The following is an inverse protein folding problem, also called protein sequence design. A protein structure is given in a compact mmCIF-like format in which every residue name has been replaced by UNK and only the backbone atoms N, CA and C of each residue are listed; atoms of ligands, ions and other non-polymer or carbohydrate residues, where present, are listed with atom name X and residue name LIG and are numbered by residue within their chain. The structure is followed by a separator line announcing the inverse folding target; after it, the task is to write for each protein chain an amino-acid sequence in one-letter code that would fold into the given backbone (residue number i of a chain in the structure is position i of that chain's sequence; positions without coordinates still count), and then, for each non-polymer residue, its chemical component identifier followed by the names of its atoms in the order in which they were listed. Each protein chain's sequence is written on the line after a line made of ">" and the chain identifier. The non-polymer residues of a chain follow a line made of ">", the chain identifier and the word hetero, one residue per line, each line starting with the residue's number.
data_IF_710693294638
#
_entry.id   IF_710693294638
#
_cell.length_a   1.000
_cell.length_b   1.000
_cell.length_c   1.000
_cell.angle_alpha   90.00
_cell.angle_beta   90.00
_cell.angle_gamma   90.00
#
_symmetry.space_group_name_H-M   'P 1'
#
loop_
_entity.id
_entity.type
_entity.pdbx_description
1 polymer ?
#
# COMPACT_ATOMS: atom_id res chain seq x y z
N UNK A 1 0.19 -18.57 16.11
CA UNK A 1 -0.68 -17.62 16.29
C UNK A 1 -1.95 -17.64 16.56
N UNK A 2 -2.71 -17.55 17.47
CA UNK A 2 -4.37 -17.70 16.75
C UNK A 2 -4.85 -16.92 16.25
N UNK A 3 -4.75 -17.08 14.63
CA UNK A 3 -5.68 -16.38 13.92
C UNK A 3 -7.33 -16.71 14.19
N UNK A 4 -7.87 -17.65 14.81
CA UNK A 4 -9.26 -17.42 15.50
C UNK A 4 -9.59 -16.17 15.86
N UNK A 5 -11.20 -16.17 14.77
CA UNK A 5 -11.76 -15.15 15.32
C UNK A 5 -11.75 -13.82 14.08
N UNK A 6 -10.55 -13.95 13.39
CA UNK A 6 -10.72 -13.28 12.07
C UNK A 6 -11.25 -13.63 11.19
N UNK A 7 -12.95 -13.74 11.19
CA UNK A 7 -14.01 -13.75 10.26
C UNK A 7 -14.39 -13.08 9.11
N UNK A 8 -13.83 -11.45 9.48
CA UNK A 8 -14.26 -10.41 8.50
C UNK A 8 -15.62 -9.57 9.21
N UNK A 9 -16.08 -10.45 10.54
CA UNK A 9 -17.58 -10.03 11.10
C UNK A 9 -17.57 -8.70 12.16
N UNK A 10 -16.16 -8.64 12.67
CA UNK A 10 -16.21 -7.67 13.61
C UNK A 10 -15.32 -6.21 12.93
N UNK A 11 -15.23 -4.90 14.19
CA UNK A 11 -14.79 -3.99 13.59
C UNK A 11 -13.14 -4.08 13.51
N UNK A 12 -12.29 -3.79 13.09
CA UNK A 12 -10.60 -3.38 12.96
C UNK A 12 -10.38 -2.71 14.58
N UNK A 13 -11.64 -1.75 15.24
CA UNK A 13 -10.97 -1.38 16.74
C UNK A 13 -11.48 -2.45 17.94
N UNK A 14 -12.22 -3.56 17.34
CA UNK A 14 -12.32 -4.59 18.18
C UNK A 14 -11.48 -5.67 18.49
N UNK A 15 -10.49 -5.61 17.95
CA UNK A 15 -9.41 -6.47 18.23
C UNK A 15 -8.83 -7.06 19.66
N UNK A 16 -8.91 -7.85 20.32
CA UNK A 16 -8.08 -8.18 21.57
C UNK A 16 -6.80 -8.26 20.69
N UNK A 17 -5.42 -8.23 22.33
CA UNK A 17 -4.62 -7.65 22.02
C UNK A 17 -3.49 -9.07 21.16
N UNK A 18 -4.37 -10.34 21.76
CA UNK A 18 -3.91 -11.55 21.25
C UNK A 18 -4.75 -11.96 20.03
N UNK A 19 -5.55 -11.37 19.25
CA UNK A 19 -6.21 -11.87 18.12
C UNK A 19 -5.15 -11.41 16.84
N UNK A 20 -5.71 -11.53 15.90
CA UNK A 20 -4.96 -11.22 14.21
C UNK A 20 -3.38 -11.20 13.76
N UNK A 21 -3.43 -10.87 12.47
CA UNK A 21 -1.96 -11.25 12.39
C UNK A 21 -1.29 -9.82 12.76
N UNK A 22 0.03 -10.14 13.14
CA UNK A 22 0.78 -9.44 13.75
C UNK A 22 2.01 -9.17 12.26
N UNK A 23 2.18 -7.69 12.28
CA UNK A 23 3.37 -6.94 11.23
C UNK A 23 5.02 -7.35 11.85
N UNK A 24 5.22 -8.09 11.14
CA UNK A 24 6.47 -8.42 11.21
C UNK A 24 8.04 -7.83 10.26
N UNK A 25 7.41 -7.10 9.41
CA UNK A 25 8.66 -6.30 8.84
C UNK A 25 9.77 -5.47 9.21
N UNK A 26 10.48 -5.27 9.04
CA UNK A 26 11.32 -4.68 9.63
C UNK A 26 12.23 -5.23 11.15
N UNK A 27 12.28 -6.31 10.72
CA UNK A 27 13.11 -6.79 12.40
C UNK A 27 14.42 -5.91 12.70
N UNK A 28 14.05 -5.02 14.07
CA UNK A 28 15.24 -4.58 14.48
C UNK A 28 16.02 -5.61 15.09
N UNK A 29 17.50 -5.85 14.56
CA UNK A 29 18.34 -6.76 14.86
C UNK A 29 18.81 -7.35 16.40
N UNK A 30 19.54 -7.66 16.71
CA UNK A 30 19.74 -7.96 18.11
C UNK A 30 19.93 -6.37 18.55
N UNK A 31 19.16 -5.62 19.59
CA UNK A 31 19.19 -4.44 19.99
C UNK A 31 20.33 -4.65 21.36
N UNK A 32 21.45 -3.78 21.38
CA UNK A 32 22.49 -3.22 22.48
C UNK A 32 21.98 -2.07 22.82
N UNK A 33 21.35 -1.80 22.60
CA UNK A 33 20.57 -0.05 23.33
C UNK A 33 18.96 -0.58 23.10
N UNK A 34 17.89 -0.29 24.08
CA UNK A 34 16.63 -0.09 23.90
C UNK A 34 16.28 0.79 23.38
N UNK A 35 17.07 1.88 22.69
CA UNK A 35 16.32 3.46 22.92
C UNK A 35 16.61 3.49 21.04
N UNK A 36 17.47 2.79 19.99
CA UNK A 36 17.93 2.99 18.85
C UNK A 36 17.22 1.75 18.39
N UNK A 37 16.65 1.94 16.91
CA UNK A 37 16.58 0.60 16.74
C UNK A 37 17.75 0.56 15.12
N UNK A 38 18.56 -0.71 15.50
CA UNK A 38 19.28 -0.78 14.33
C UNK A 38 18.86 -1.03 12.56
N UNK A 39 17.54 -1.05 12.67
CA UNK A 39 16.82 -1.39 11.12
C UNK A 39 17.07 -0.07 10.58
N UNK A 40 17.74 0.49 9.29
CA UNK A 40 17.20 0.99 8.38
C UNK A 40 15.95 1.51 7.65
N UNK A 41 15.93 2.33 7.02
CA UNK A 41 14.57 2.72 7.01
C UNK A 41 14.31 2.53 5.38
N UNK A 42 13.60 1.49 4.64
CA UNK A 42 14.22 1.74 2.97
C UNK A 42 13.17 2.72 2.18
N UNK A 43 13.98 3.69 2.04
CA UNK A 43 13.44 5.01 0.92
C UNK A 43 12.85 4.38 -0.63
N UNK A 44 13.78 3.68 -1.19
CA UNK A 44 13.50 3.08 -2.44
C UNK A 44 14.35 1.22 -2.57
N UNK A 45 13.20 0.98 -2.95
CA UNK A 45 14.15 -0.94 -3.09
C UNK A 45 13.12 -1.03 -4.80
N UNK A 46 14.49 -2.39 -5.13
CA UNK A 46 14.02 -2.55 -6.42
C UNK A 46 12.74 -3.31 -6.77
N UNK A 47 11.82 -3.78 -6.03
CA UNK A 47 10.72 -4.19 -6.39
C UNK A 47 9.25 -3.14 -6.19
N UNK A 48 9.94 -1.68 -5.90
CA UNK A 48 9.55 -0.87 -6.16
C UNK A 48 9.77 -0.66 -7.41
N UNK A 49 10.57 0.05 -8.09
CA UNK A 49 10.67 -0.55 -9.77
C UNK A 49 9.85 -1.69 -10.63
N UNK A 50 10.05 -2.48 -10.00
CA UNK A 50 9.27 -3.91 -10.86
C UNK A 50 8.08 -3.18 -10.77
N UNK A 51 7.22 -2.96 -10.00
CA UNK A 51 5.87 -2.32 -9.33
C UNK A 51 5.42 -1.52 -10.56
N UNK A 52 6.38 0.14 -10.30
CA UNK A 52 6.10 0.83 -11.16
C UNK A 52 6.06 0.90 -12.65
N UNK A 53 6.90 0.02 -13.07
CA UNK A 53 7.42 -0.47 -14.60
C UNK A 53 5.93 -1.63 -15.01
N UNK A 54 5.44 -2.62 -14.41
CA UNK A 54 4.28 -2.68 -14.68
C UNK A 54 3.28 -2.11 -14.56
N UNK A 55 2.86 -1.23 -13.65
CA UNK A 55 1.91 -0.06 -13.67
C UNK A 55 2.25 0.45 -15.08
N UNK A 56 2.83 0.61 -15.36
CA UNK A 56 3.21 1.72 -15.78
C UNK A 56 3.04 0.95 -17.95
N UNK A 57 3.10 -0.31 -17.56
CA UNK A 57 3.51 -1.45 -18.96
C UNK A 57 1.47 -1.22 -19.38
N UNK A 58 0.93 -1.72 -18.02
CA UNK A 58 -0.54 -1.75 -17.87
C UNK A 58 -1.40 -0.75 -18.31
N UNK A 59 -1.08 0.43 -17.93
CA UNK A 59 -1.46 1.79 -17.86
C UNK A 59 -1.58 1.93 -19.86
N UNK A 60 -0.35 1.85 -20.60
CA UNK A 60 0.06 1.93 -21.48
C UNK A 60 -0.60 0.77 -22.22
N UNK A 61 -1.37 0.24 -22.01
CA UNK A 61 -1.85 -1.17 -22.66
C UNK A 61 -3.61 -1.23 -22.36
N UNK A 62 -4.42 -0.22 -21.68
CA UNK A 62 -5.71 0.29 -21.56
C UNK A 62 -6.11 -0.49 -20.57
N UNK A 63 -4.97 -0.37 -19.28
CA UNK A 63 -5.70 -1.00 -17.74
C UNK A 63 -5.21 -2.87 -18.14
N UNK A 64 -4.65 -3.55 -19.43
CA UNK A 64 -4.81 -4.75 -19.22
C UNK A 64 -3.43 -5.14 -19.00
N UNK A 65 -3.37 -6.30 -18.16
CA UNK A 65 -1.87 -6.77 -17.57
C UNK A 65 -1.11 -6.94 -18.97
N UNK A 66 -0.10 -6.79 -19.68
CA UNK A 66 0.77 -7.42 -20.66
C UNK A 66 1.95 -8.42 -19.75
N UNK A 67 2.01 -9.46 -20.48
CA UNK A 67 2.83 -11.01 -20.14
C UNK A 67 4.23 -10.44 -19.22
N UNK A 68 4.78 -9.49 -19.74
CA UNK A 68 5.98 -8.99 -18.84
C UNK A 68 5.53 -7.95 -17.66
N UNK A 69 3.97 -7.19 -17.57
CA UNK A 69 4.06 -7.03 -16.27
C UNK A 69 3.42 -7.89 -15.10
N UNK A 70 2.99 -9.20 -15.68
CA UNK A 70 2.45 -9.84 -14.57
C UNK A 70 4.13 -10.90 -14.33
N UNK A 71 5.11 -10.87 -15.29
CA UNK A 71 6.25 -11.69 -14.59
C UNK A 71 7.18 -10.81 -13.30
N UNK A 72 6.87 -9.34 -13.97
CA UNK A 72 7.29 -8.84 -12.79
C UNK A 72 6.50 -8.80 -11.29
N UNK A 73 5.26 -8.97 -11.33
CA UNK A 73 4.78 -8.88 -10.10
C UNK A 73 4.94 -10.18 -9.52
N UNK A 74 5.20 -10.87 -10.25
CA UNK A 74 4.87 -12.69 -9.98
C UNK A 74 6.59 -12.51 -9.52
N UNK A 75 7.90 -11.99 -9.79
CA UNK A 75 8.91 -12.26 -9.60
C UNK A 75 9.10 -11.74 -7.69
N UNK A 76 8.06 -10.53 -8.03
CA UNK A 76 8.25 -10.23 -6.26
C UNK A 76 7.30 -11.02 -5.31
N UNK A 77 6.17 -11.36 -6.00
CA UNK A 77 5.25 -11.96 -4.71
C UNK A 77 5.51 -13.49 -4.92
N UNK A 78 6.44 -14.73 -5.26
CA UNK A 78 6.86 -15.84 -5.07
C UNK A 78 7.75 -16.23 -3.64
N UNK A 79 8.27 -14.83 -3.88
CA UNK A 79 9.12 -14.48 -3.09
C UNK A 79 8.16 -15.09 -1.13
N UNK A 80 6.89 -15.32 -1.24
CA UNK A 80 6.48 -15.60 -0.15
C UNK A 80 5.82 -16.85 0.03
N UNK A 81 5.82 -17.79 -1.07
CA UNK A 81 4.70 -19.03 -1.05
C UNK A 81 5.74 -19.84 -1.47
N UNK A 82 5.55 -21.15 -1.12
CA UNK A 82 6.05 -22.65 -1.27
C UNK A 82 6.05 -22.52 -2.94
N UNK A 83 6.52 -23.51 -3.13
CA UNK A 83 6.25 -24.38 -4.74
C UNK A 83 5.27 -24.53 -4.87
N UNK A 84 4.63 -25.69 -3.72
CA UNK A 84 3.17 -26.09 -4.00
C UNK A 84 2.06 -24.91 -3.89
N UNK A 85 2.22 -23.86 -3.13
CA UNK A 85 0.93 -23.07 -3.17
C UNK A 85 0.95 -22.07 -4.44
N UNK A 86 2.38 -22.04 -4.92
CA UNK A 86 2.95 -20.60 -6.12
C UNK A 86 1.89 -21.16 -7.25
N UNK A 87 1.73 -22.33 -7.68
CA UNK A 87 1.00 -22.77 -8.87
C UNK A 87 -0.80 -22.11 -8.43
N UNK A 88 -1.37 -22.13 -7.50
CA UNK A 88 -2.47 -20.70 -7.37
C UNK A 88 -1.89 -19.68 -6.60
N UNK A 89 -0.85 -18.83 -6.58
CA UNK A 89 -1.38 -17.88 -6.11
C UNK A 89 -0.56 -17.07 -7.24
N UNK A 90 -0.11 -17.48 -8.37
CA UNK A 90 0.97 -16.39 -9.57
C UNK A 90 -0.43 -15.51 -10.38
N UNK A 91 -0.47 -14.31 -10.95
CA UNK A 91 -1.00 -14.17 -11.36
C UNK A 91 -0.75 -14.10 -12.99
N UNK A 92 -1.96 -14.33 -13.25
CA UNK A 92 -2.05 -14.63 -14.75
C UNK A 92 -2.33 -13.40 -15.43
N UNK A 93 -2.30 -12.94 -17.22
CA UNK A 93 -2.61 -11.53 -17.74
C UNK A 93 -4.30 -11.24 -17.32
N UNK A 94 -4.85 -12.39 -16.99
CA UNK A 94 -6.15 -12.00 -16.96
C UNK A 94 -6.20 -11.74 -15.65
N UNK A 95 -5.97 -12.49 -14.27
CA UNK A 95 -6.04 -12.13 -12.78
C UNK A 95 -5.73 -10.72 -12.31
N UNK A 96 -4.12 -9.71 -12.90
CA UNK A 96 -3.93 -9.19 -12.87
C UNK A 96 -4.73 -7.85 -13.21
N UNK A 97 -5.73 -7.45 -12.48
CA UNK A 97 -6.03 -6.37 -12.98
C UNK A 97 -5.35 -5.05 -12.36
N UNK A 98 -6.04 -3.78 -13.11
CA UNK A 98 -5.42 -2.52 -12.26
C UNK A 98 -5.55 -2.68 -10.76
N UNK A 99 -6.80 -3.28 -9.87
CA UNK A 99 -8.03 -2.99 -8.91
C UNK A 99 -6.98 -4.09 -8.16
N UNK A 100 -6.39 -5.10 -8.56
CA UNK A 100 -5.21 -6.45 -7.93
C UNK A 100 -4.05 -5.96 -7.99
N UNK A 101 -3.23 -4.89 -8.62
CA UNK A 101 -1.91 -4.33 -8.88
C UNK A 101 -2.17 -3.26 -8.05
N UNK A 102 -3.19 -2.66 -7.29
CA UNK A 102 -3.11 -1.98 -6.14
C UNK A 102 -3.52 -2.25 -5.08
N UNK A 103 -4.59 -3.47 -4.67
CA UNK A 103 -4.02 -4.50 -3.63
C UNK A 103 -2.67 -5.01 -3.57
N UNK A 104 -2.08 -5.63 -4.31
CA UNK A 104 -0.97 -6.45 -3.86
C UNK A 104 0.53 -4.97 -3.97
N UNK A 105 0.02 -3.80 -4.36
CA UNK A 105 0.90 -2.40 -4.08
C UNK A 105 0.49 -2.38 -2.28
N UNK A 106 -0.19 -2.31 -1.97
CA UNK A 106 -0.87 -2.28 -0.41
C UNK A 106 -0.30 -3.70 0.20
N UNK A 107 -0.64 -4.52 -0.07
CA UNK A 107 0.43 -5.87 0.50
C UNK A 107 1.87 -5.62 0.46
N UNK A 108 2.72 -5.62 -0.38
CA UNK A 108 4.19 -5.54 -1.11
C UNK A 108 4.72 -4.28 0.48
N UNK A 109 3.81 -2.73 -0.47
CA UNK A 109 4.28 -2.11 0.96
C UNK A 109 4.02 -1.08 1.82
N UNK A 110 2.80 -2.02 2.29
CA UNK A 110 2.81 -1.67 3.91
C UNK A 110 4.00 -1.67 4.85
N UNK A 111 3.68 -0.33 5.69
CA UNK A 111 4.95 0.78 6.65
C UNK A 111 5.74 1.26 5.86
N UNK A 112 5.65 1.20 4.63
CA UNK A 112 6.50 1.89 3.65
C UNK A 112 6.15 3.33 3.24
N UNK A 113 4.98 3.70 4.21
CA UNK A 113 4.62 5.35 3.51
C UNK A 113 3.84 5.20 1.92
N UNK A 114 3.66 4.53 0.83
CA UNK A 114 3.64 3.93 -0.52
C UNK A 114 1.84 4.58 -0.43
N UNK A 115 0.78 3.94 0.64
CA UNK A 115 -0.51 3.84 0.59
C UNK A 115 -1.46 4.87 -0.02
N UNK A 116 -1.01 6.17 0.46
CA UNK A 116 -1.43 6.87 0.22
C UNK A 116 -1.33 8.01 -1.36
N UNK A 117 -0.32 7.74 -1.78
CA UNK A 117 0.15 7.88 -3.13
C UNK A 117 -0.35 7.23 -3.93
N UNK A 118 -0.53 5.58 -3.44
CA UNK A 118 -0.69 4.90 -4.64
C UNK A 118 -2.19 4.95 -4.47
N UNK A 119 -3.16 5.13 -3.51
CA UNK A 119 -5.05 5.48 -3.59
C UNK A 119 -4.78 6.93 -4.63
N UNK A 120 -4.36 7.93 -4.12
CA UNK A 120 -4.58 9.17 -4.79
C UNK A 120 -4.09 9.01 -6.61
N UNK A 121 -3.52 7.94 -6.74
CA UNK A 121 -2.62 7.99 -8.46
C UNK A 121 -3.59 6.96 -9.12
N UNK A 122 -4.70 6.27 -8.51
CA UNK A 122 -5.50 5.13 -8.78
C UNK A 122 -6.81 5.62 -8.89
N UNK A 123 -6.93 7.17 -7.94
CA UNK A 123 -8.14 7.47 -8.07
C UNK A 123 -9.15 6.93 -6.85
N UNK A 124 -8.76 6.22 -6.07
CA UNK A 124 -9.23 5.42 -4.88
C UNK A 124 -9.23 6.14 -3.61
N UNK A 125 -7.86 7.44 -3.44
CA UNK A 125 -8.47 8.00 -2.35
C UNK A 125 -9.30 8.38 -1.54
N UNK A 126 -10.14 9.17 -2.00
CA UNK A 126 -11.70 9.75 -1.64
C UNK A 126 -12.50 8.50 -1.96
N UNK A 127 -13.15 7.81 -2.79
CA UNK A 127 -14.13 7.03 -3.26
C UNK A 127 -13.59 5.79 -2.74
N UNK A 128 -12.77 5.25 -2.74
CA UNK A 128 -12.45 3.94 -2.34
C UNK A 128 -13.30 3.40 -1.23
N UNK A 129 -13.80 2.06 -0.87
CA UNK A 129 -14.03 1.73 0.16
C UNK A 129 -13.76 0.38 0.63
N UNK A 130 -13.57 0.16 2.01
CA UNK A 130 -13.17 -0.85 2.51
C UNK A 130 -13.65 -1.31 4.09
N UNK A 131 -13.21 -2.76 5.11
CA UNK A 131 -13.73 -3.21 5.64
C UNK A 131 -13.38 -1.83 6.53
N UNK A 132 -14.57 -1.64 7.85
CA UNK A 132 -13.99 -0.29 8.72
C UNK A 132 -13.82 1.24 8.10
N UNK A 133 -13.68 1.42 6.85
CA UNK A 133 -13.91 2.46 6.19
C UNK A 133 -14.88 2.78 4.77
N UNK A 134 -14.98 4.04 5.26
CA UNK A 134 -16.42 4.73 4.01
C UNK A 134 -15.62 6.07 3.31
N UNK A 135 -16.02 6.11 2.14
CA UNK A 135 -15.25 6.55 1.26
C UNK A 135 -15.70 8.25 1.89
N UNK A 136 -14.62 8.92 1.62
CA UNK A 136 -14.66 10.71 2.13
C UNK A 136 -15.82 11.54 1.25
N UNK A 137 -15.73 11.06 -0.22
CA UNK A 137 -16.13 11.88 -1.09
C UNK A 137 -15.42 12.87 -1.21
N UNK A 138 -14.46 13.83 -0.44
CA UNK A 138 -13.74 15.13 -1.04
C UNK A 138 -12.80 15.08 -1.58
N UNK A 139 -12.65 15.46 -2.53
CA UNK A 139 -11.42 15.48 -3.69
C UNK A 139 -10.14 16.18 -3.41
N UNK A 140 -10.95 17.69 -2.22
CA UNK A 140 -10.09 18.29 -1.65
C UNK A 140 -8.91 17.73 -0.67
N UNK A 141 -9.39 16.62 -0.09
CA UNK A 141 -8.35 15.66 0.18
C UNK A 141 -6.90 14.81 -0.27
N UNK A 142 -7.32 14.95 -1.32
CA UNK A 142 -6.23 14.70 -2.14
C UNK A 142 -4.81 15.53 -1.79
N UNK A 143 -5.36 16.84 -1.98
CA UNK A 143 -4.29 17.79 -1.47
C UNK A 143 -4.11 17.98 0.37
N UNK A 144 -3.02 18.47 0.91
CA UNK A 144 -2.46 19.20 2.08
C UNK A 144 -2.86 20.29 2.16
N UNK A 145 -3.21 20.34 3.35
CA UNK A 145 -3.35 21.88 3.70
C UNK A 145 -1.99 22.64 3.66
N UNK A 146 -1.63 24.03 3.25
CA UNK A 146 -0.62 24.72 3.28
C UNK A 146 -0.76 25.21 4.70
N UNK A 147 0.44 24.80 5.75
CA UNK A 147 0.64 25.61 7.30
C UNK A 147 -0.14 27.03 7.49
N UNK A 148 -0.61 26.75 8.66
CA UNK A 148 -0.79 28.33 8.57
C UNK A 148 0.45 29.48 9.17
N UNK A 149 0.87 28.77 9.37
CA UNK A 149 2.77 29.85 9.57
C UNK A 149 3.32 30.62 8.34
N UNK A 150 2.91 29.31 7.10
CA UNK A 150 3.43 29.74 5.93
C UNK A 150 2.57 30.90 5.23
N UNK A 151 1.45 30.68 5.35
CA UNK A 151 -0.01 31.56 4.81
C UNK A 151 0.78 32.83 5.90
N UNK A 152 0.69 32.95 6.94
CA UNK A 152 1.32 34.02 7.64
C UNK A 152 2.06 35.05 7.37
N UNK A 153 3.76 34.27 6.85
CA UNK A 153 4.76 34.37 6.32
C UNK A 153 4.78 34.83 4.70
N UNK A 154 3.90 34.70 4.01
CA UNK A 154 3.81 34.69 2.73
C UNK A 154 2.17 35.40 2.54
N UNK A 155 1.55 36.49 2.03
CA UNK A 155 0.09 36.71 2.07
C UNK A 155 0.48 36.80 0.09
N UNK A 156 0.94 36.42 -0.39
CA UNK A 156 0.91 35.91 -1.71
C UNK A 156 0.86 34.18 -1.99
N UNK A 157 0.54 33.60 -0.53
CA UNK A 157 -0.21 32.34 -0.75
C UNK A 157 -1.47 32.38 -0.47
N UNK A 158 -2.06 31.57 -1.47
CA UNK A 158 -3.62 31.12 -1.42
C UNK A 158 -3.63 29.74 -0.65
N UNK A 159 -4.42 29.49 0.33
CA UNK A 159 -4.63 27.98 0.77
C UNK A 159 -5.09 27.17 -0.56
N UNK A 160 -4.89 25.72 -0.07
CA UNK A 160 -6.10 24.71 -0.83
C UNK A 160 -7.23 24.71 -0.88
N UNK A 161 -8.00 24.24 -1.90
CA UNK A 161 -9.20 24.05 -1.51
C UNK A 161 -9.94 23.47 -0.53
N UNK A 162 -10.84 23.56 0.32
CA UNK A 162 -11.69 22.45 1.38
C UNK A 162 -10.85 23.15 2.61
N UNK A 163 -9.95 24.00 2.41
CA UNK A 163 -9.13 24.17 4.10
C UNK A 163 -9.02 25.53 4.26
#
# INVERSE_FOLDING_TARGET
>A
RNTEGQTGEGSMTDGEENSGARFHKYRSGTQDDPNYLEGDYVVYRLTELYFNKAEALMRLNGGNATQEAVDLINESKMRYFTEEDWAEEAYTTTSLTMSELLAERGREFIFEGMRRTDLIRFGEFTTGSWWDHDPSGDPNLTLYPIPFRQLQANPNLVQNPGY
#
